data_IF_009912928996
#
_entry.id   IF_009912928996
#
_cell.length_a   1.000
_cell.length_b   1.000
_cell.length_c   1.000
_cell.angle_alpha   90.00
_cell.angle_beta   90.00
_cell.angle_gamma   90.00
#
_symmetry.space_group_name_H-M   'P 1'
#
loop_
_entity.id
_entity.type
_entity.pdbx_description
1 polymer ?
#
# COMPACT_ATOMS: atom_id res chain seq x y z
N UNK A 1 -9.89 -14.83 10.77
CA UNK A 1 -10.10 -14.64 9.50
C UNK A 1 -11.48 -14.12 9.99
N UNK A 2 -12.13 -15.15 10.46
CA UNK A 2 -13.68 -14.79 10.66
C UNK A 2 -14.19 -13.79 11.39
N UNK A 3 -13.58 -13.32 12.54
CA UNK A 3 -13.73 -12.26 13.47
C UNK A 3 -13.83 -10.67 12.47
N UNK A 4 -12.58 -10.85 12.00
CA UNK A 4 -12.33 -9.93 11.04
C UNK A 4 -13.68 -9.30 9.88
N UNK A 5 -13.38 -10.72 9.11
CA UNK A 5 -14.64 -10.41 8.03
C UNK A 5 -16.12 -10.43 8.58
N UNK A 6 -16.31 -10.73 9.89
CA UNK A 6 -18.25 -10.49 10.30
C UNK A 6 -17.82 -8.58 10.92
N UNK A 7 -16.45 -7.87 11.13
CA UNK A 7 -16.49 -7.36 11.31
C UNK A 7 -16.52 -6.33 10.18
N UNK A 8 -16.12 -6.44 9.00
CA UNK A 8 -15.86 -5.83 7.81
C UNK A 8 -17.52 -5.87 7.17
N UNK A 9 -17.94 -7.05 7.08
CA UNK A 9 -19.56 -6.92 6.98
C UNK A 9 -20.51 -6.17 7.60
N UNK A 10 -19.84 -5.98 8.85
CA UNK A 10 -21.21 -4.80 9.77
C UNK A 10 -20.84 -3.41 9.46
N UNK A 11 -19.35 -3.63 9.14
CA UNK A 11 -19.20 -2.12 8.42
C UNK A 11 -19.68 -1.83 6.81
N UNK A 12 -20.35 -3.14 6.23
CA UNK A 12 -21.02 -3.08 4.91
C UNK A 12 -19.93 -3.29 3.59
N UNK A 13 -19.04 -4.25 3.95
CA UNK A 13 -18.23 -4.78 2.76
C UNK A 13 -19.50 -5.85 3.03
N UNK A 14 -19.68 -6.20 1.54
CA UNK A 14 -20.29 -7.01 0.64
C UNK A 14 -19.59 -8.30 0.46
N UNK A 15 -18.52 -8.34 -0.26
CA UNK A 15 -17.45 -9.49 -0.69
C UNK A 15 -16.18 -9.27 0.17
N UNK A 16 -16.28 -9.89 1.17
CA UNK A 16 -15.15 -10.58 2.14
C UNK A 16 -14.23 -11.81 1.77
N UNK A 17 -13.07 -11.51 0.82
CA UNK A 17 -12.61 -13.14 0.96
C UNK A 17 -11.28 -13.32 1.99
N UNK A 18 -10.61 -14.26 1.47
CA UNK A 18 -9.42 -14.37 2.24
C UNK A 18 -10.02 -15.21 3.45
N UNK A 19 -11.14 -15.67 3.78
CA UNK A 19 -11.54 -16.72 4.58
C UNK A 19 -11.01 -18.18 4.39
N UNK A 20 -11.37 -18.31 3.24
CA UNK A 20 -11.12 -20.21 2.89
C UNK A 20 -10.08 -19.64 1.51
N UNK A 21 -8.88 -19.73 1.59
CA UNK A 21 -7.97 -19.67 0.65
C UNK A 21 -7.66 -20.79 -0.10
N UNK A 22 -7.83 -20.72 -1.30
CA UNK A 22 -8.14 -22.01 -2.33
C UNK A 22 -6.88 -22.01 -3.38
N UNK A 23 -5.48 -21.03 -2.94
CA UNK A 23 -4.78 -20.96 -4.46
C UNK A 23 -3.48 -20.40 -3.09
N UNK A 24 -2.23 -20.50 -3.65
CA UNK A 24 -1.18 -19.45 -2.98
C UNK A 24 -0.59 -18.93 -3.91
N UNK A 25 0.27 -17.85 -2.78
CA UNK A 25 1.38 -16.91 -3.92
C UNK A 25 2.64 -17.73 -3.53
N UNK A 26 3.74 -17.77 -4.63
CA UNK A 26 4.39 -18.78 -4.98
C UNK A 26 5.96 -17.93 -4.12
N UNK A 27 6.81 -18.96 -3.73
CA UNK A 27 7.87 -18.21 -3.12
C UNK A 27 7.93 -18.14 -1.69
N UNK A 28 6.32 -17.77 -0.56
CA UNK A 28 6.29 -17.67 0.74
C UNK A 28 6.58 -18.95 1.44
N UNK A 29 6.36 -18.47 2.51
CA UNK A 29 5.83 -20.04 3.71
C UNK A 29 4.02 -20.12 3.48
N UNK A 30 4.17 -21.02 3.98
CA UNK A 30 3.04 -22.39 3.62
C UNK A 30 1.84 -21.40 4.22
N UNK A 31 1.85 -20.58 5.51
CA UNK A 31 1.20 -19.80 6.22
C UNK A 31 0.36 -18.18 5.34
N UNK A 32 2.02 -17.81 4.47
CA UNK A 32 2.65 -16.40 4.70
C UNK A 32 1.74 -16.41 2.94
N UNK A 33 1.83 -17.64 2.38
CA UNK A 33 1.33 -18.08 0.82
C UNK A 33 0.28 -17.89 0.59
N UNK A 34 -1.24 -18.04 1.60
CA UNK A 34 -2.54 -17.98 1.46
C UNK A 34 -2.85 -17.07 0.74
N UNK A 35 -3.51 -17.04 -0.26
CA UNK A 35 -4.41 -16.54 -1.18
C UNK A 35 -5.34 -17.21 -1.98
N UNK A 36 -7.10 -16.09 -2.06
CA UNK A 36 -8.06 -16.33 -2.76
C UNK A 36 -7.54 -16.04 -4.41
N UNK A 37 -8.41 -17.05 -5.54
CA UNK A 37 -8.68 -16.91 -6.60
C UNK A 37 -9.92 -15.47 -6.68
N UNK A 38 -10.09 -15.35 -7.49
CA UNK A 38 -10.84 -14.01 -7.85
C UNK A 38 -10.48 -12.41 -6.78
N UNK A 39 -9.46 -12.86 -5.69
CA UNK A 39 -8.88 -11.63 -4.79
C UNK A 39 -7.44 -11.55 -5.26
N UNK A 40 -6.78 -11.09 -4.47
CA UNK A 40 -5.10 -11.40 -4.71
C UNK A 40 -3.81 -11.86 -5.40
N UNK A 41 -4.39 -13.41 -5.81
CA UNK A 41 -3.80 -14.04 -6.64
C UNK A 41 -4.58 -13.48 -8.22
N UNK A 42 -5.66 -13.08 -8.23
CA UNK A 42 -5.66 -12.98 -9.95
C UNK A 42 -5.70 -11.40 -10.00
N UNK A 43 -6.14 -10.30 -9.21
CA UNK A 43 -5.10 -9.01 -9.55
C UNK A 43 -4.37 -8.47 -9.88
N UNK A 44 -4.38 -7.52 -10.89
CA UNK A 44 -3.40 -6.61 -11.81
C UNK A 44 -2.82 -5.32 -10.58
N UNK A 45 -3.28 -5.11 -9.93
CA UNK A 45 -3.09 -3.99 -8.43
C UNK A 45 -3.50 -4.21 -7.70
N UNK A 46 -2.60 -4.25 -6.26
CA UNK A 46 -3.26 -4.70 -5.11
C UNK A 46 -2.61 -3.58 -3.96
N UNK A 47 -3.37 -3.07 -3.27
CA UNK A 47 -3.24 -2.29 -1.56
C UNK A 47 -2.82 -2.88 -0.93
N UNK A 48 -1.95 -3.19 0.00
CA UNK A 48 -1.26 -4.02 1.05
C UNK A 48 -1.05 -2.37 2.43
N UNK A 49 -1.87 -2.51 3.27
CA UNK A 49 -1.63 -1.61 4.16
C UNK A 49 -0.39 -2.43 5.31
N UNK A 50 0.16 -2.10 5.98
CA UNK A 50 0.85 -2.76 7.06
C UNK A 50 1.55 -3.79 6.86
N UNK A 51 2.25 -4.37 5.67
CA UNK A 51 2.31 -5.52 4.86
C UNK A 51 3.73 -6.16 5.25
N UNK A 52 4.01 -7.23 5.07
CA UNK A 52 5.83 -7.53 5.35
C UNK A 52 6.39 -7.70 3.96
N UNK A 53 7.32 -7.58 3.58
CA UNK A 53 8.50 -7.18 2.86
C UNK A 53 8.54 -8.19 1.94
N UNK A 54 8.30 -9.89 2.11
CA UNK A 54 8.95 -10.82 1.73
C UNK A 54 7.13 -11.10 0.51
N UNK A 55 6.02 -10.89 1.54
CA UNK A 55 4.75 -11.10 0.44
C UNK A 55 4.61 -10.01 -0.69
N UNK A 56 5.06 -8.90 -0.39
CA UNK A 56 5.14 -7.72 -1.45
C UNK A 56 6.25 -8.02 -2.16
N UNK A 57 7.29 -8.47 -2.14
CA UNK A 57 7.94 -9.26 -3.61
C UNK A 57 7.28 -9.95 -4.40
N UNK A 58 6.76 -11.13 -3.44
CA UNK A 58 6.40 -11.88 -3.93
C UNK A 58 5.09 -11.72 -5.07
N UNK A 59 4.33 -10.79 -4.33
CA UNK A 59 3.26 -9.85 -5.51
C UNK A 59 3.40 -9.38 -6.77
N UNK A 60 4.69 -8.62 -6.43
CA UNK A 60 5.42 -7.94 -7.57
C UNK A 60 6.19 -9.06 -8.47
N UNK A 61 6.63 -10.29 -8.19
CA UNK A 61 7.42 -11.48 -8.96
C UNK A 61 5.95 -12.19 -9.98
N UNK A 62 5.25 -12.11 -9.31
CA UNK A 62 3.78 -12.13 -10.00
C UNK A 62 3.34 -10.97 -10.87
N UNK A 63 4.14 -10.13 -11.42
CA UNK A 63 3.79 -9.27 -11.97
C UNK A 63 2.71 -8.06 -11.79
N UNK A 64 2.09 -8.30 -10.46
CA UNK A 64 1.30 -7.14 -9.94
C UNK A 64 1.77 -5.61 -9.19
N UNK A 65 0.99 -4.76 -9.60
CA UNK A 65 1.30 -3.35 -9.46
C UNK A 65 0.93 -3.82 -8.50
N UNK A 66 1.71 -3.02 -6.86
CA UNK A 66 1.65 -3.02 -5.47
C UNK A 66 1.64 -2.06 -5.07
N UNK A 67 0.59 -1.54 -4.29
CA UNK A 67 0.17 0.08 -3.54
C UNK A 67 0.81 -0.38 -1.57
N UNK A 68 1.55 0.50 -1.38
CA UNK A 68 2.03 0.34 -0.13
C UNK A 68 1.29 1.46 0.70
N UNK A 69 0.54 1.13 1.91
CA UNK A 69 1.05 2.33 3.12
C UNK A 69 1.90 1.55 3.86
N UNK A 70 2.89 2.76 4.64
CA UNK A 70 3.87 2.13 5.20
C UNK A 70 4.30 3.45 5.99
N UNK A 71 4.49 3.64 7.42
CA UNK A 71 4.95 4.87 7.71
C UNK A 71 6.66 4.87 7.77
N UNK A 72 7.54 3.81 7.45
CA UNK A 72 8.40 3.82 7.48
C UNK A 72 8.72 3.69 5.84
N UNK A 73 9.51 5.23 5.32
CA UNK A 73 9.81 5.26 3.43
C UNK A 73 11.35 3.68 3.63
N UNK A 74 11.81 3.68 4.64
CA UNK A 74 13.21 2.73 4.47
C UNK A 74 12.74 1.48 4.57
N UNK A 75 11.45 0.95 4.84
CA UNK A 75 11.14 -0.92 4.95
C UNK A 75 11.90 -1.12 3.19
N UNK A 76 11.70 -2.50 3.71
CA UNK A 76 11.89 -3.58 2.62
C UNK A 76 10.40 -3.51 1.58
N UNK A 77 9.52 -3.03 1.81
CA UNK A 77 8.07 -3.19 1.60
C UNK A 77 7.95 -1.78 1.03
N UNK A 78 8.32 -0.51 1.35
CA UNK A 78 8.08 0.86 1.02
C UNK A 78 9.20 0.82 -0.31
N UNK A 79 10.25 0.34 -0.01
CA UNK A 79 11.41 0.89 -1.49
C UNK A 79 10.87 -0.36 -2.71
N UNK A 80 10.22 -1.35 -2.65
CA UNK A 80 9.80 -2.44 -3.69
C UNK A 80 8.54 -2.39 -4.15
N UNK A 81 7.66 -1.79 -3.42
CA UNK A 81 6.26 -1.69 -3.84
C UNK A 81 6.15 -0.39 -4.95
N UNK A 82 5.38 -0.69 -6.04
CA UNK A 82 5.02 0.47 -7.45
C UNK A 82 4.81 1.70 -6.80
N UNK A 83 4.05 1.67 -5.70
CA UNK A 83 3.95 3.40 -4.90
C UNK A 83 3.69 3.07 -3.46
N UNK A 84 4.57 3.91 -3.11
CA UNK A 84 4.48 3.93 -1.76
C UNK A 84 3.86 4.92 -0.81
N UNK A 85 2.77 5.09 -0.13
CA UNK A 85 2.25 6.02 0.63
C UNK A 85 2.89 6.13 2.16
N UNK A 86 3.76 7.00 2.70
CA UNK A 86 4.38 7.75 3.55
C UNK A 86 3.59 8.26 4.94
N UNK A 87 2.49 7.11 5.17
CA UNK A 87 1.72 8.11 5.94
C UNK A 87 0.70 7.38 6.93
N UNK A 88 0.00 7.27 8.42
CA UNK A 88 -0.57 6.92 8.93
C UNK A 88 -1.89 6.50 8.32
N UNK A 89 -2.26 5.13 8.30
CA UNK A 89 -3.37 4.20 7.62
C UNK A 89 -4.45 5.46 7.61
N UNK A 90 -4.97 5.60 8.98
CA UNK A 90 -5.65 6.04 9.90
C UNK A 90 -6.11 7.75 8.94
N UNK A 91 -4.95 8.33 8.51
CA UNK A 91 -5.20 9.35 7.46
C UNK A 91 -5.81 9.53 6.47
N UNK A 92 -4.25 8.18 5.51
CA UNK A 92 -4.16 7.59 4.34
C UNK A 92 -5.15 7.11 3.48
N UNK A 93 -6.24 6.61 4.08
CA UNK A 93 -7.30 5.70 3.49
C UNK A 93 -8.07 6.70 3.12
N UNK A 94 -8.93 7.46 4.32
CA UNK A 94 -9.72 8.90 3.75
C UNK A 94 -9.56 9.43 3.23
N UNK A 95 -8.16 10.22 3.16
CA UNK A 95 -7.35 10.93 2.17
C UNK A 95 -7.53 10.31 0.54
N UNK A 96 -7.17 9.19 0.34
CA UNK A 96 -7.03 8.02 -0.82
C UNK A 96 -8.59 8.11 -1.49
N UNK A 97 -9.39 8.00 -0.56
CA UNK A 97 -10.57 7.58 -0.90
C UNK A 97 -11.23 8.98 -1.28
N UNK A 98 -11.00 10.45 -0.90
CA UNK A 98 -11.91 11.17 -1.11
C UNK A 98 -10.73 11.78 -2.51
N UNK A 99 -9.43 11.59 -2.81
CA UNK A 99 -8.89 11.45 -3.89
C UNK A 99 -9.23 11.19 -5.47
N UNK A 100 -9.48 9.33 -5.04
CA UNK A 100 -10.25 8.72 -5.61
C UNK A 100 -11.72 9.46 -6.22
N UNK A 101 -12.30 9.98 -5.80
CA UNK A 101 -13.97 10.41 -5.87
C UNK A 101 -13.62 11.34 -6.94
N UNK A 102 -12.39 12.27 -6.44
CA UNK A 102 -11.86 13.57 -7.40
C UNK A 102 -11.74 13.13 -8.74
N UNK A 103 -10.80 12.40 -8.66
CA UNK A 103 -9.81 11.45 -10.00
C UNK A 103 -10.93 10.59 -10.78
N UNK A 104 -12.08 9.92 -10.46
CA UNK A 104 -12.47 9.11 -11.10
C UNK A 104 -13.73 9.74 -12.20
N UNK A 105 -13.69 10.74 -11.94
CA UNK A 105 -14.81 11.95 -13.06
C UNK A 105 -13.91 12.78 -14.02
N UNK A 106 -11.75 12.53 -13.75
CA UNK A 106 -11.52 13.19 -14.90
C UNK A 106 -10.48 11.85 -15.98
N UNK A 107 -10.91 12.97 -17.41
CA UNK A 107 -10.20 11.83 -18.44
C UNK A 107 -9.38 10.42 -18.22
N UNK A 108 -9.58 10.17 -19.14
CA UNK A 108 -8.04 8.92 -18.98
C UNK A 108 -7.05 8.78 -18.64
N UNK A 109 -6.76 10.08 -20.21
CA UNK A 109 -5.51 10.58 -20.56
C UNK A 109 -4.99 12.15 -18.93
N UNK A 110 -5.91 12.29 -18.43
CA UNK A 110 -5.06 12.66 -17.51
C UNK A 110 -4.23 12.13 -16.07
N UNK A 111 -5.32 10.80 -16.03
CA UNK A 111 -4.89 9.57 -14.97
C UNK A 111 -3.75 9.34 -15.85
N UNK A 112 -3.44 8.94 -17.02
CA UNK A 112 -2.21 8.42 -17.37
C UNK A 112 -1.13 9.34 -17.13
N UNK A 113 -1.50 10.50 -17.50
CA UNK A 113 -0.42 11.94 -17.17
C UNK A 113 0.29 11.71 -15.81
N UNK A 114 -0.69 11.56 -14.78
CA UNK A 114 -0.34 11.29 -13.64
C UNK A 114 0.41 10.04 -13.02
N UNK A 115 0.06 9.26 -13.72
CA UNK A 115 0.62 8.00 -13.47
C UNK A 115 2.12 8.01 -13.99
N UNK A 116 2.34 8.81 -15.48
CA UNK A 116 3.84 8.46 -15.64
C UNK A 116 4.51 9.44 -15.66
N UNK A 117 4.47 10.31 -14.48
CA UNK A 117 4.99 11.56 -13.86
C UNK A 117 5.57 10.95 -12.49
N UNK A 118 4.73 9.74 -11.88
CA UNK A 118 5.18 9.02 -10.61
C UNK A 118 6.45 8.36 -10.33
N UNK A 119 6.85 9.32 -9.11
CA UNK A 119 8.13 8.46 -9.25
C UNK A 119 8.44 7.53 -8.17
N UNK A 120 8.46 6.96 -7.49
CA UNK A 120 8.40 6.34 -5.81
C UNK A 120 9.34 6.31 -5.05
N UNK A 121 10.93 6.40 -5.64
CA UNK A 121 12.15 7.03 -5.27
C UNK A 121 11.81 7.90 -5.09
N UNK A 122 11.94 8.56 -5.99
CA UNK A 122 12.13 10.12 -5.58
C UNK A 122 10.81 10.85 -4.51
N UNK A 123 9.70 10.29 -4.20
CA UNK A 123 8.51 9.83 -3.39
C UNK A 123 9.37 10.15 -1.81
N UNK A 124 9.73 8.42 -2.26
CA UNK A 124 10.51 8.01 -0.78
C UNK A 124 11.66 9.34 0.01
N UNK A 125 12.64 9.45 -1.66
CA UNK A 125 13.68 10.31 -0.75
C UNK A 125 13.05 12.13 -0.23
N UNK A 126 12.16 12.14 -1.07
CA UNK A 126 11.19 13.51 -0.37
C UNK A 126 11.05 13.15 1.05
N UNK A 127 10.35 12.19 1.62
CA UNK A 127 10.06 11.38 2.91
C UNK A 127 10.82 11.51 3.47
N UNK A 128 12.02 10.90 2.96
CA UNK A 128 13.33 11.15 4.00
C UNK A 128 13.74 12.23 4.41
N UNK A 129 14.07 13.15 3.20
CA UNK A 129 14.35 14.68 3.23
C UNK A 129 13.44 15.07 4.60
N UNK A 130 12.30 15.41 4.40
CA UNK A 130 11.74 15.55 5.60
C UNK A 130 11.55 15.36 7.12
N UNK A 131 11.92 13.77 6.97
CA UNK A 131 11.92 13.21 8.42
C UNK A 131 13.51 13.93 8.75
N UNK A 132 14.51 14.31 7.93
CA UNK A 132 15.79 14.33 8.50
C UNK A 132 15.86 16.14 8.50
N UNK A 133 14.96 17.17 7.94
CA UNK A 133 14.89 18.68 8.06
C UNK A 133 14.21 18.78 9.57
N UNK A 134 13.21 17.70 9.86
CA UNK A 134 12.31 17.68 11.18
C UNK A 134 13.32 17.57 12.16
N UNK A 135 14.53 16.24 11.87
CA UNK A 135 14.79 16.06 12.92
C UNK A 135 16.19 17.67 13.59
N UNK A 136 16.95 17.82 12.23
CA UNK A 136 17.64 19.00 12.10
C UNK A 136 16.95 20.12 13.02
N UNK A 137 15.75 20.72 12.60
CA UNK A 137 15.30 21.99 13.03
C UNK A 137 14.62 20.88 14.84
N UNK A 138 14.49 20.25 15.35
CA UNK A 138 14.33 19.90 16.73
C UNK A 138 15.69 19.92 17.18
N UNK A 139 17.15 19.54 16.86
CA UNK A 139 18.05 19.83 17.96
C UNK A 139 18.55 21.35 17.15
N UNK A 140 18.32 21.81 16.29
CA UNK A 140 18.18 23.65 16.66
C UNK A 140 17.08 24.57 17.49
N UNK A 141 16.38 24.08 17.69
CA UNK A 141 15.45 24.28 18.88
C UNK A 141 15.87 23.65 20.31
N UNK A 142 16.00 22.86 20.31
CA UNK A 142 16.38 22.14 21.87
C UNK A 142 17.78 22.56 22.55
N UNK A 143 18.30 23.53 21.87
CA UNK A 143 19.52 24.53 22.55
C UNK A 143 19.64 25.44 22.98
N UNK A 144 18.05 26.09 23.18
CA UNK A 144 18.21 26.92 24.41
C UNK A 144 17.08 26.31 25.55
#
# INVERSE_FOLDING_TARGET
MKKIADLLREKGAEDVLGERPDTSVPGLDHARALATRGGIYDADVVLIPLEDGDRCEALLAMGKRVIAIDLNPLSRTAKKATVSIVDNILRAVPQLTEEVRQLSNKPLSDLEKILNEYDNQETLAGAVQEIRDHLDEQFRKGSD
#
